data_IF_923143892757
#
_entry.id   IF_923143892757
#
_cell.length_a   1.000
_cell.length_b   1.000
_cell.length_c   1.000
_cell.angle_alpha   90.00
_cell.angle_beta   90.00
_cell.angle_gamma   90.00
#
_symmetry.space_group_name_H-M   'P 1'
#
loop_
_entity.id
_entity.type
_entity.pdbx_description
1 polymer ?
#
# COMPACT_ATOMS: atom_id res chain seq x y z
N UNK A 1 3.96 -0.78 -18.16
CA UNK A 1 3.45 -0.30 -16.88
C UNK A 1 4.75 0.34 -16.61
N UNK A 2 4.57 1.37 -16.01
CA UNK A 2 5.60 2.36 -15.70
C UNK A 2 5.61 2.15 -14.22
N UNK A 3 6.51 1.47 -13.36
CA UNK A 3 6.42 1.85 -11.83
C UNK A 3 7.59 2.56 -11.32
N UNK A 4 7.09 3.92 -10.56
CA UNK A 4 8.75 4.90 -10.19
C UNK A 4 8.42 4.27 -8.37
N UNK A 5 9.27 3.97 -7.95
CA UNK A 5 9.85 3.57 -6.38
C UNK A 5 9.57 5.20 -6.36
N UNK A 6 9.44 6.00 -5.17
CA UNK A 6 9.24 6.87 -4.65
C UNK A 6 10.12 6.47 -3.43
N UNK A 7 11.50 6.96 -3.02
CA UNK A 7 11.79 6.78 -1.62
C UNK A 7 11.69 7.97 -0.68
N UNK A 8 10.44 8.00 -0.05
CA UNK A 8 9.96 8.97 0.92
C UNK A 8 10.22 8.91 2.29
N UNK A 9 11.49 9.41 3.08
CA UNK A 9 12.22 9.50 4.18
C UNK A 9 11.12 9.27 5.32
N UNK A 10 11.91 8.54 6.02
CA UNK A 10 10.94 8.43 6.90
C UNK A 10 11.98 8.80 8.57
N UNK A 11 11.33 9.83 8.97
CA UNK A 11 12.17 10.19 10.46
C UNK A 11 11.68 9.31 11.37
N UNK A 12 12.73 8.83 12.39
CA UNK A 12 12.66 8.29 13.61
C UNK A 12 11.31 7.26 14.37
N UNK A 13 11.30 6.02 14.81
CA UNK A 13 11.69 5.55 16.18
C UNK A 13 11.90 4.00 15.84
N UNK A 14 12.66 3.44 16.52
CA UNK A 14 13.34 2.21 16.53
C UNK A 14 12.13 1.36 16.63
N UNK A 15 11.88 0.06 15.67
CA UNK A 15 10.94 -0.82 15.65
C UNK A 15 11.92 -1.44 14.89
N UNK A 16 11.92 -2.73 14.91
CA UNK A 16 11.98 -3.93 13.99
C UNK A 16 12.02 -3.58 12.37
N UNK A 17 13.22 -3.56 11.67
CA UNK A 17 13.29 -3.72 10.02
C UNK A 17 12.26 -4.17 9.05
N UNK A 18 10.75 -3.63 9.69
CA UNK A 18 9.75 -4.30 8.47
C UNK A 18 10.38 -3.51 7.10
N UNK A 19 10.95 -4.48 5.70
CA UNK A 19 10.78 -3.95 4.94
C UNK A 19 9.53 -3.56 4.09
N UNK A 20 9.51 -2.16 4.49
CA UNK A 20 8.24 -1.04 3.86
C UNK A 20 8.39 -0.94 2.47
N UNK A 21 7.45 -1.55 1.85
CA UNK A 21 8.21 -0.68 0.20
C UNK A 21 6.49 -0.22 -0.40
N UNK A 22 6.66 1.23 -0.65
CA UNK A 22 6.22 1.93 -1.37
C UNK A 22 6.07 1.81 -2.54
N UNK A 23 5.23 2.32 -3.56
CA UNK A 23 5.55 2.21 -5.32
C UNK A 23 4.33 3.04 -5.58
N UNK A 24 4.43 3.87 -6.61
CA UNK A 24 3.41 4.80 -7.13
C UNK A 24 3.33 4.16 -9.01
N UNK A 25 2.10 4.08 -8.96
CA UNK A 25 1.33 3.01 -10.27
C UNK A 25 0.49 3.98 -10.83
N UNK A 26 0.57 4.46 -12.21
CA UNK A 26 0.05 5.08 -13.39
C UNK A 26 -1.25 3.96 -13.62
N UNK A 27 -2.49 4.07 -12.73
CA UNK A 27 -3.79 3.23 -12.91
C UNK A 27 -5.18 4.11 -12.61
N UNK A 28 -6.00 3.48 -13.45
CA UNK A 28 -7.71 3.87 -13.35
C UNK A 28 -8.73 3.30 -12.01
N UNK A 29 -7.80 2.05 -11.93
CA UNK A 29 -8.04 1.15 -10.98
C UNK A 29 -7.68 1.34 -9.34
N UNK A 30 -8.71 1.47 -8.69
CA UNK A 30 -7.93 2.06 -6.63
C UNK A 30 -7.30 0.65 -6.54
N UNK A 31 -7.62 -0.63 -6.27
CA UNK A 31 -6.93 -1.93 -6.14
C UNK A 31 -6.28 -2.03 -7.12
N UNK A 32 -5.01 -2.82 -7.87
CA UNK A 32 -4.45 -3.32 -8.71
C UNK A 32 -4.75 -5.04 -8.42
N UNK A 33 -4.56 -5.76 -9.11
CA UNK A 33 -4.54 -7.12 -8.79
C UNK A 33 -2.92 -7.71 -8.73
N UNK A 34 -2.38 -8.14 -7.87
CA UNK A 34 -0.99 -8.51 -7.58
C UNK A 34 -1.09 -9.95 -7.37
N UNK A 35 -1.84 -11.01 -7.64
CA UNK A 35 -1.66 -12.46 -7.62
C UNK A 35 -2.02 -12.62 -6.30
N UNK A 36 -1.81 -11.85 -4.75
CA UNK A 36 -2.40 -12.32 -3.30
C UNK A 36 -3.80 -11.57 -3.24
N UNK A 37 -3.95 -12.62 -1.83
CA UNK A 37 -5.96 -12.56 -1.42
C UNK A 37 -5.69 -11.38 -0.57
N UNK A 38 -6.55 -10.16 -0.72
CA UNK A 38 -6.22 -9.44 0.14
C UNK A 38 -7.88 -9.54 0.87
N UNK A 39 -7.86 -8.96 2.62
CA UNK A 39 -9.09 -8.74 2.95
C UNK A 39 -8.55 -7.34 3.49
N UNK A 40 -10.02 -6.49 3.01
CA UNK A 40 -10.06 -5.41 3.55
C UNK A 40 -10.40 -5.39 5.34
N UNK A 41 -9.70 -4.52 6.22
CA UNK A 41 -10.15 -4.78 7.56
C UNK A 41 -10.40 -2.89 7.67
N UNK A 42 -9.83 -1.57 7.06
CA UNK A 42 -10.11 -0.40 7.18
C UNK A 42 -10.56 0.42 6.15
N UNK A 43 -11.13 1.43 6.41
CA UNK A 43 -10.56 2.28 5.39
C UNK A 43 -10.68 4.06 6.50
N UNK A 44 -9.62 4.85 5.91
CA UNK A 44 -10.04 6.33 6.37
C UNK A 44 -9.83 7.26 5.51
N UNK A 45 -10.87 8.18 5.74
CA UNK A 45 -10.36 9.60 5.48
C UNK A 45 -8.89 10.27 5.72
N UNK A 46 -8.38 10.74 4.69
CA UNK A 46 -7.18 11.40 4.72
C UNK A 46 -7.23 13.47 5.02
N UNK A 47 -7.15 13.82 6.26
CA UNK A 47 -7.40 15.12 6.09
C UNK A 47 -6.38 15.90 5.07
N UNK A 48 -5.61 15.83 4.48
CA UNK A 48 -4.52 16.43 3.45
C UNK A 48 -5.39 15.54 2.29
N UNK A 49 -6.16 14.57 1.82
CA UNK A 49 -6.43 14.32 -0.05
C UNK A 49 -7.78 14.22 0.38
N UNK A 50 -8.48 14.27 -1.25
CA UNK A 50 -10.04 13.93 -1.22
C UNK A 50 -10.27 12.82 -1.27
N UNK A 51 -9.13 11.60 -1.46
CA UNK A 51 -9.08 10.24 -1.43
C UNK A 51 -9.04 9.75 -0.19
N UNK A 52 -9.60 8.62 -0.25
CA UNK A 52 -9.77 7.86 1.21
C UNK A 52 -8.30 6.73 1.03
N UNK A 53 -7.95 6.52 2.42
CA UNK A 53 -6.98 5.27 2.41
C UNK A 53 -7.99 4.16 2.55
N UNK A 54 -7.31 2.95 2.00
CA UNK A 54 -7.92 1.54 2.19
C UNK A 54 -6.81 0.97 2.56
N UNK A 55 -7.12 -0.16 3.68
CA UNK A 55 -6.34 -1.00 4.34
C UNK A 55 -6.58 -2.40 4.70
N UNK A 56 -5.63 -3.31 4.02
CA UNK A 56 -6.07 -4.41 3.60
C UNK A 56 -4.87 -5.47 4.69
N UNK A 57 -5.04 -6.74 4.75
CA UNK A 57 -4.58 -7.59 5.49
C UNK A 57 -4.51 -8.83 4.85
N UNK A 58 -3.18 -9.60 4.11
CA UNK A 58 -2.81 -10.75 3.61
C UNK A 58 -4.00 -12.01 3.94
N UNK A 59 -4.70 -12.83 3.29
CA UNK A 59 -5.64 -13.67 3.92
C UNK A 59 -5.07 -15.02 3.61
N UNK A 60 -3.95 -15.31 3.03
CA UNK A 60 -3.06 -16.80 3.30
C UNK A 60 -2.71 -16.54 5.10
N UNK A 61 -2.74 -17.91 5.58
CA UNK A 61 -3.02 -18.71 6.58
C UNK A 61 -1.07 -18.40 7.16
N UNK A 62 -1.33 -18.04 8.49
CA UNK A 62 0.14 -17.52 8.80
C UNK A 62 0.40 -16.05 8.36
N UNK A 63 0.40 -15.33 7.59
CA UNK A 63 0.49 -14.18 6.78
C UNK A 63 0.52 -12.77 7.65
N UNK A 64 1.01 -12.15 7.83
CA UNK A 64 0.83 -11.12 8.41
C UNK A 64 1.59 -9.81 7.49
N UNK A 65 1.45 -9.49 6.42
CA UNK A 65 1.40 -8.67 5.29
C UNK A 65 0.44 -7.70 5.54
N UNK A 66 0.58 -6.38 5.53
CA UNK A 66 -0.25 -5.94 5.10
C UNK A 66 -0.45 -5.01 4.17
N UNK A 67 -1.37 -4.08 3.45
CA UNK A 67 -1.00 -3.50 2.18
C UNK A 67 -2.11 -2.43 2.49
N UNK A 68 -1.58 -0.86 1.96
CA UNK A 68 -2.08 0.34 2.35
C UNK A 68 -2.36 0.96 0.92
N UNK A 69 -3.51 1.11 0.16
CA UNK A 69 -3.73 1.71 -0.65
C UNK A 69 -4.62 3.03 -0.99
N UNK A 70 -4.18 4.08 -1.82
CA UNK A 70 -4.47 5.31 -1.72
C UNK A 70 -4.40 5.77 -3.46
N UNK A 71 -4.97 6.72 -3.56
CA UNK A 71 -4.77 7.29 -4.64
C UNK A 71 -3.93 8.68 -4.64
N UNK A 72 -3.19 9.08 -5.06
CA UNK A 72 -2.54 10.17 -4.92
C UNK A 72 -3.33 11.49 -5.37
N UNK A 73 -2.69 12.05 -4.27
CA UNK A 73 -3.28 13.64 -4.00
C UNK A 73 -3.15 14.31 -4.81
N UNK A 74 -2.10 14.78 -5.59
CA UNK A 74 -1.75 15.26 -6.67
C UNK A 74 -2.12 15.50 -8.28
N UNK A 75 -2.49 14.42 -8.45
CA UNK A 75 -2.23 13.05 -9.70
C UNK A 75 -3.15 12.28 -9.70
N UNK A 76 -4.95 11.95 -9.46
CA UNK A 76 -5.89 10.91 -9.33
C UNK A 76 -5.28 10.00 -10.42
N UNK A 77 -4.46 10.49 -11.57
CA UNK A 77 -3.74 9.07 -11.95
C UNK A 77 -2.93 7.90 -11.80
N UNK A 78 -2.71 8.07 -10.49
CA UNK A 78 -1.48 6.94 -10.20
C UNK A 78 -2.03 7.03 -9.01
N UNK A 79 -1.83 5.83 -8.32
CA UNK A 79 -1.93 4.67 -6.65
C UNK A 79 -0.82 4.76 -5.97
N UNK A 80 -0.93 5.02 -5.57
CA UNK A 80 0.33 4.74 -4.29
C UNK A 80 -0.35 3.19 -3.37
N UNK A 81 0.76 1.97 -3.49
CA UNK A 81 1.38 1.23 -2.57
C UNK A 81 1.53 1.00 -1.95
N UNK A 82 1.38 0.94 -0.76
CA UNK A 82 2.66 0.04 0.44
C UNK A 82 1.98 -0.95 1.22
N UNK A 83 3.41 -1.94 0.63
CA UNK A 83 3.33 -3.10 1.56
C UNK A 83 3.85 -2.69 2.46
N UNK A 84 4.18 -3.82 3.39
CA UNK A 84 4.42 -3.96 5.16
C UNK A 84 4.30 -5.73 5.53
N UNK A 85 5.76 -5.87 5.60
CA UNK A 85 5.88 -7.16 5.80
C UNK A 85 6.24 -8.05 4.38
N UNK A 86 7.32 -9.33 4.33
CA UNK A 86 6.87 -10.46 2.76
C UNK A 86 6.09 -11.52 3.12
N UNK A 87 5.80 -11.75 2.12
CA UNK A 87 4.77 -12.99 2.30
C UNK A 87 5.24 -14.34 2.22
N UNK A 88 5.04 -15.09 2.85
CA UNK A 88 5.61 -16.51 3.57
C UNK A 88 5.04 -17.36 2.81
N UNK A 89 4.04 -17.11 1.89
CA UNK A 89 3.65 -18.34 1.05
C UNK A 89 3.77 -17.51 -0.61
N UNK A 90 2.77 -18.71 -1.53
CA UNK A 90 2.89 -18.66 -3.04
C UNK A 90 1.19 -18.44 -3.22
#
# INVERSE_FOLDING_TARGET
MHIKCQNSGIKGKNAEVSQRITFRTRSQLEVMDDGYKWRKYGKKTVKSSPNPRNYYKCSGEGCDVKKRVERDRDDSNYVLTTYDGVHNHQ
#
